data_IF_318301423248
#
_entry.id   IF_318301423248
#
_cell.length_a   1.000
_cell.length_b   1.000
_cell.length_c   1.000
_cell.angle_alpha   90.00
_cell.angle_beta   90.00
_cell.angle_gamma   90.00
#
_symmetry.space_group_name_H-M   'P 1'
#
loop_
_entity.id
_entity.type
_entity.pdbx_description
1 polymer ?
#
# COMPACT_ATOMS: atom_id res chain seq x y z
N UNK A 1 -27.17 -6.79 -22.19
CA UNK A 1 -26.98 -7.26 -20.97
C UNK A 1 -25.57 -7.14 -20.86
N UNK A 2 -24.87 -6.88 -19.69
CA UNK A 2 -23.25 -6.96 -19.34
C UNK A 2 -22.93 -8.31 -18.85
N UNK A 3 -21.94 -8.93 -19.60
CA UNK A 3 -21.21 -10.24 -19.56
C UNK A 3 -20.61 -10.05 -17.84
N UNK A 4 -21.20 -11.01 -17.14
CA UNK A 4 -20.72 -11.28 -15.36
C UNK A 4 -19.10 -11.26 -15.65
N UNK A 5 -18.54 -10.58 -15.04
CA UNK A 5 -17.39 -10.61 -15.23
C UNK A 5 -17.02 -12.45 -13.80
N UNK A 6 -16.28 -13.16 -14.51
CA UNK A 6 -16.16 -14.68 -14.15
C UNK A 6 -15.10 -14.30 -12.90
N UNK A 7 -15.17 -14.06 -11.68
CA UNK A 7 -14.49 -14.34 -10.32
C UNK A 7 -13.77 -15.62 -10.36
N UNK A 8 -12.32 -15.44 -10.25
CA UNK A 8 -11.60 -16.60 -10.27
C UNK A 8 -11.16 -16.74 -8.78
N UNK A 9 -11.77 -17.70 -8.28
CA UNK A 9 -10.78 -17.74 -6.90
C UNK A 9 -9.89 -18.34 -6.84
N UNK A 10 -8.73 -17.66 -6.16
CA UNK A 10 -7.62 -18.60 -6.13
C UNK A 10 -7.23 -19.21 -4.98
N UNK A 11 -7.18 -20.22 -4.59
CA UNK A 11 -7.17 -21.49 -3.30
C UNK A 11 -5.32 -21.72 -3.14
N UNK A 12 -4.47 -20.92 -1.81
CA UNK A 12 -3.42 -21.19 -1.52
C UNK A 12 -3.20 -21.79 -0.72
N UNK A 13 -2.68 -22.81 -0.81
CA UNK A 13 -2.88 -23.48 1.21
C UNK A 13 -1.08 -23.76 1.60
N UNK A 14 -1.19 -23.85 2.69
CA UNK A 14 0.18 -23.25 3.54
C UNK A 14 0.59 -24.84 4.30
N UNK A 15 1.63 -25.73 4.47
CA UNK A 15 2.14 -27.02 4.85
C UNK A 15 2.99 -26.27 6.29
N UNK A 16 2.14 -26.11 7.21
CA UNK A 16 2.72 -25.10 8.05
C UNK A 16 3.07 -26.43 9.37
N UNK A 17 4.24 -26.29 10.32
CA UNK A 17 4.28 -27.34 11.34
C UNK A 17 2.52 -26.79 12.56
N UNK A 18 2.42 -27.40 13.96
CA UNK A 18 1.46 -26.50 14.63
C UNK A 18 2.34 -25.29 15.06
N UNK A 19 3.80 -24.84 15.60
CA UNK A 19 4.39 -23.78 16.04
C UNK A 19 4.95 -22.91 15.31
N UNK A 20 4.45 -23.17 13.57
CA UNK A 20 4.93 -22.35 12.43
C UNK A 20 3.35 -21.97 12.39
N UNK A 21 2.40 -22.62 12.87
CA UNK A 21 0.90 -21.98 12.59
C UNK A 21 0.70 -21.09 13.88
N UNK A 22 1.16 -21.25 15.03
CA UNK A 22 0.59 -20.32 16.18
C UNK A 22 1.91 -19.05 15.97
N UNK A 23 3.14 -19.45 15.83
CA UNK A 23 3.58 -18.25 15.17
C UNK A 23 3.22 -17.07 14.49
N UNK A 24 2.60 -17.88 13.07
CA UNK A 24 1.39 -17.01 11.61
C UNK A 24 0.60 -16.04 12.73
N UNK A 25 -0.09 -16.74 13.50
CA UNK A 25 -1.87 -16.76 14.25
C UNK A 25 -1.20 -15.62 15.07
N UNK A 26 -0.20 -15.82 15.95
CA UNK A 26 0.03 -14.52 16.93
C UNK A 26 0.55 -13.06 15.83
N UNK A 27 1.50 -13.66 15.14
CA UNK A 27 1.37 -12.32 14.51
C UNK A 27 0.69 -11.40 12.91
N UNK A 28 -0.81 -12.43 13.01
CA UNK A 28 -1.61 -11.91 12.45
C UNK A 28 -2.45 -10.63 13.61
N UNK A 29 -2.94 -11.75 14.65
CA UNK A 29 -3.48 -10.74 16.28
C UNK A 29 -2.58 -9.28 16.55
N UNK A 30 -0.82 -9.43 16.97
CA UNK A 30 -0.41 -8.42 16.93
C UNK A 30 -0.86 -7.30 15.72
N UNK A 31 -1.23 -7.58 14.56
CA UNK A 31 -1.46 -6.76 13.33
C UNK A 31 -2.52 -6.27 13.12
N UNK A 32 -3.83 -7.25 14.71
CA UNK A 32 -5.29 -7.11 14.12
C UNK A 32 -5.73 -7.07 12.91
N UNK A 33 -5.00 -8.31 12.25
CA UNK A 33 -5.72 -8.95 10.97
C UNK A 33 -5.76 -10.30 11.09
N UNK A 34 -6.71 -10.94 10.64
CA UNK A 34 -6.69 -12.54 9.98
C UNK A 34 -5.42 -13.19 9.17
N UNK A 35 -4.99 -14.22 9.59
CA UNK A 35 -4.28 -14.97 9.18
C UNK A 35 -4.14 -15.10 7.39
N UNK A 36 -5.40 -15.19 7.18
CA UNK A 36 -5.41 -15.55 5.70
C UNK A 36 -5.24 -14.34 5.02
N UNK A 37 -5.63 -12.87 5.40
CA UNK A 37 -4.39 -11.30 5.24
C UNK A 37 -3.62 -11.39 5.28
N UNK A 38 -2.73 -11.66 6.31
CA UNK A 38 -1.48 -11.92 6.98
C UNK A 38 -0.73 -12.43 5.25
N UNK A 39 -0.97 -13.43 4.87
CA UNK A 39 -0.31 -14.39 3.95
C UNK A 39 -0.67 -13.99 2.68
N UNK A 40 -1.81 -12.72 2.58
CA UNK A 40 -1.80 -12.68 1.56
C UNK A 40 -1.53 -11.29 0.83
N UNK A 41 -0.90 -10.85 2.20
CA UNK A 41 -0.50 -9.48 2.37
C UNK A 41 1.32 -9.69 2.03
N UNK A 42 1.51 -10.47 2.58
CA UNK A 42 3.52 -11.28 2.45
C UNK A 42 3.60 -11.68 1.12
N UNK A 43 2.80 -12.57 0.38
CA UNK A 43 2.29 -12.80 -0.99
C UNK A 43 2.36 -12.02 -1.49
N UNK A 44 2.00 -10.87 -1.96
CA UNK A 44 1.54 -9.67 -2.19
C UNK A 44 3.14 -8.67 -2.43
N UNK A 45 3.95 -9.35 -1.60
CA UNK A 45 5.03 -8.44 -1.30
C UNK A 45 4.72 -6.80 -0.63
N UNK A 46 3.52 -7.11 0.18
CA UNK A 46 3.21 -5.71 1.09
C UNK A 46 4.02 -5.52 2.58
N UNK A 47 4.43 -4.89 3.39
CA UNK A 47 5.10 -4.86 4.66
C UNK A 47 4.45 -5.32 5.45
N UNK A 48 4.47 -5.82 6.42
CA UNK A 48 3.64 -5.71 7.57
C UNK A 48 4.24 -4.52 8.82
N UNK A 49 3.79 -3.52 8.47
CA UNK A 49 3.31 -2.68 9.75
C UNK A 49 2.23 -2.10 9.65
N UNK A 50 1.68 -2.24 10.42
CA UNK A 50 0.09 -1.95 10.93
C UNK A 50 -0.27 -0.67 10.98
N UNK A 51 -0.41 -0.28 9.84
CA UNK A 51 -0.87 1.42 9.94
C UNK A 51 -2.09 1.22 11.05
N UNK A 52 -1.93 2.39 11.87
CA UNK A 52 -2.84 2.47 13.08
C UNK A 52 -4.49 2.77 12.52
N UNK A 53 -5.50 2.07 13.23
CA UNK A 53 -6.71 1.94 12.14
C UNK A 53 -7.42 3.43 12.40
N UNK A 54 -6.74 4.75 13.00
CA UNK A 54 -7.05 6.57 12.40
C UNK A 54 -6.43 6.70 11.79
N UNK A 55 -5.32 6.26 11.16
CA UNK A 55 -4.65 6.08 9.77
C UNK A 55 -5.14 5.72 8.65
N UNK A 56 -5.65 4.88 9.01
CA UNK A 56 -6.01 3.79 7.52
C UNK A 56 -6.67 4.58 6.38
N UNK A 57 -7.19 5.41 6.84
CA UNK A 57 -8.02 5.80 5.60
C UNK A 57 -7.48 6.78 4.68
N UNK A 58 -6.65 7.62 5.31
CA UNK A 58 -5.19 8.67 5.00
C UNK A 58 -4.35 7.85 4.47
N UNK A 59 -3.78 6.59 4.87
CA UNK A 59 -2.71 6.48 4.55
C UNK A 59 -3.27 5.29 2.86
N UNK A 60 -4.29 5.11 2.66
CA UNK A 60 -4.76 4.49 1.35
C UNK A 60 -5.11 5.71 0.64
N UNK A 61 -6.03 6.61 0.64
CA UNK A 61 -5.97 8.00 0.15
C UNK A 61 -4.75 8.18 -0.88
N UNK A 62 -3.74 8.69 0.09
CA UNK A 62 -2.06 8.99 0.03
C UNK A 62 -1.57 8.39 -1.12
N UNK A 63 -1.91 6.95 -0.90
CA UNK A 63 -1.87 5.90 -1.92
C UNK A 63 -2.36 5.66 -3.06
N UNK A 64 -3.48 5.99 -3.18
CA UNK A 64 -4.02 6.59 -4.47
C UNK A 64 -3.67 7.56 -5.13
N UNK A 65 -3.42 8.91 -4.73
CA UNK A 65 -2.96 9.46 -4.84
C UNK A 65 -1.88 9.00 -6.27
N UNK A 66 -0.68 8.82 -5.22
CA UNK A 66 0.41 8.17 -5.92
C UNK A 66 0.34 7.59 -6.81
N UNK A 67 -0.53 6.70 -6.93
CA UNK A 67 -0.67 5.87 -8.11
C UNK A 67 -1.30 6.58 -9.31
N UNK A 68 -2.55 7.57 -9.21
CA UNK A 68 -2.97 8.25 -9.88
C UNK A 68 -1.80 8.90 -10.70
N UNK A 69 -1.11 9.62 -10.19
CA UNK A 69 0.12 10.54 -10.29
C UNK A 69 1.04 9.48 -11.63
N UNK A 70 1.30 8.61 -10.75
CA UNK A 70 2.30 7.75 -11.43
C UNK A 70 1.97 7.38 -12.62
N UNK A 71 0.66 7.27 -13.07
CA UNK A 71 -0.38 6.57 -14.42
C UNK A 71 -0.38 7.83 -15.13
N UNK A 72 -0.67 8.93 -14.41
CA UNK A 72 -0.88 10.31 -15.30
C UNK A 72 0.90 10.71 -16.30
N UNK A 73 2.57 10.14 -15.50
CA UNK A 73 3.43 9.90 -15.99
C UNK A 73 3.66 9.12 -16.66
N UNK A 74 2.81 7.94 -16.82
CA UNK A 74 3.22 6.73 -17.48
C UNK A 74 2.13 7.01 -18.86
N UNK A 75 0.86 7.54 -19.32
CA UNK A 75 0.50 7.54 -20.43
C UNK A 75 0.93 8.56 -21.09
N UNK A 76 1.32 9.74 -20.55
CA UNK A 76 2.26 10.60 -21.40
C UNK A 76 3.41 10.39 -21.80
N UNK A 77 4.46 9.83 -21.27
CA UNK A 77 5.37 9.02 -21.81
C UNK A 77 5.08 8.15 -23.04
N UNK A 78 4.01 7.25 -22.46
CA UNK A 78 3.43 6.39 -23.97
C UNK A 78 2.98 7.02 -25.50
N UNK A 79 2.37 8.45 -24.38
CA UNK A 79 1.43 9.34 -25.54
C UNK A 79 3.16 10.02 -26.72
N UNK A 80 4.03 10.38 -25.99
CA UNK A 80 5.08 10.50 -26.77
C UNK A 80 5.70 9.70 -27.23
N UNK A 81 5.89 8.67 -26.94
CA UNK A 81 6.53 7.24 -27.86
C UNK A 81 5.99 6.81 -28.54
N UNK A 82 4.64 7.46 -28.73
CA UNK A 82 3.36 7.21 -29.80
C UNK A 82 4.00 8.16 -30.86
N UNK A 83 4.33 9.65 -30.94
CA UNK A 83 4.61 10.33 -31.74
C UNK A 83 3.60 11.85 -31.70
N UNK A 84 2.91 11.41 -30.41
CA UNK A 84 1.84 12.21 -30.00
C UNK A 84 2.52 13.55 -29.57
N UNK A 85 2.09 14.73 -29.83
CA UNK A 85 2.52 16.19 -29.33
C UNK A 85 2.00 16.74 -28.07
N UNK A 86 1.89 16.55 -26.76
CA UNK A 86 1.23 16.96 -26.10
C UNK A 86 1.68 18.28 -25.12
N UNK A 87 0.58 18.91 -24.44
CA UNK A 87 1.35 19.92 -24.17
C UNK A 87 2.34 19.55 -22.89
N UNK A 88 3.25 20.49 -22.70
CA UNK A 88 4.59 19.70 -21.64
C UNK A 88 3.59 20.10 -20.45
N UNK A 89 4.05 19.34 -20.03
CA UNK A 89 3.57 19.30 -18.50
C UNK A 89 5.09 19.46 -17.64
N UNK A 90 4.97 19.89 -16.24
CA UNK A 90 6.30 19.81 -15.77
C UNK A 90 5.94 18.79 -14.82
N UNK A 91 7.55 17.70 -14.72
CA UNK A 91 6.88 17.06 -13.68
C UNK A 91 7.84 17.27 -12.48
N UNK A 92 8.74 18.43 -12.18
CA UNK A 92 9.09 18.69 -11.51
C UNK A 92 8.18 18.89 -9.84
N UNK A 93 7.07 19.23 -9.83
CA UNK A 93 6.13 18.95 -8.88
C UNK A 93 5.91 17.77 -8.47
N UNK A 94 5.35 17.40 -9.28
CA UNK A 94 4.99 15.39 -9.05
C UNK A 94 5.54 14.82 -8.69
N UNK A 95 7.30 14.86 -8.85
CA UNK A 95 8.00 14.11 -8.14
C UNK A 95 7.77 14.86 -6.59
N UNK A 96 8.12 15.91 -6.78
CA UNK A 96 8.29 16.56 -5.09
C UNK A 96 6.86 16.10 -4.43
N UNK A 97 5.74 16.38 -5.01
CA UNK A 97 4.36 15.84 -4.38
C UNK A 97 4.96 13.99 -3.84
N UNK A 98 5.13 13.29 -4.89
CA UNK A 98 5.40 12.17 -4.88
C UNK A 98 6.70 11.81 -3.68
N UNK A 99 7.35 12.32 -3.59
CA UNK A 99 8.40 12.56 -2.17
C UNK A 99 7.50 13.10 -0.96
N UNK A 100 6.59 13.57 -1.00
CA UNK A 100 5.89 14.69 0.34
C UNK A 100 5.04 13.29 0.80
N UNK A 101 4.58 12.23 -0.63
CA UNK A 101 3.07 11.57 -0.13
C UNK A 101 4.40 10.48 0.79
N UNK A 102 5.19 9.87 0.21
CA UNK A 102 5.80 9.17 0.40
C UNK A 102 6.39 9.14 2.17
N UNK A 103 6.85 10.62 2.63
CA UNK A 103 7.00 10.84 3.81
C UNK A 103 5.64 10.75 4.73
N UNK A 104 4.64 11.39 4.51
CA UNK A 104 3.41 11.35 4.86
C UNK A 104 2.85 9.70 5.53
N UNK A 105 3.36 9.09 4.39
CA UNK A 105 2.83 7.64 4.70
C UNK A 105 3.90 6.91 5.24
N UNK A 106 4.88 7.16 5.08
CA UNK A 106 5.68 6.86 6.39
C UNK A 106 5.76 7.27 8.03
N UNK A 107 5.29 8.46 8.16
CA UNK A 107 4.73 8.78 9.59
C UNK A 107 3.78 8.33 10.25
N UNK A 108 2.48 8.03 8.78
CA UNK A 108 1.41 7.51 9.33
C UNK A 108 1.95 6.05 9.54
N UNK A 109 2.57 4.89 9.10
CA UNK A 109 2.98 3.91 9.30
C UNK A 109 3.80 3.41 10.86
N UNK A 110 4.87 4.90 11.14
CA UNK A 110 5.83 4.68 12.03
C UNK A 110 5.35 5.12 13.73
N UNK A 111 3.85 5.29 13.45
CA UNK A 111 3.14 5.97 14.91
C UNK A 111 4.78 6.86 15.83
N UNK A 112 5.19 8.02 15.74
CA UNK A 112 5.73 8.92 16.42
C UNK A 112 6.08 8.09 17.88
N UNK A 113 6.66 7.59 17.89
CA UNK A 113 7.11 7.20 19.49
C UNK A 113 7.57 8.42 20.02
N UNK A 114 7.04 9.49 19.94
CA UNK A 114 7.55 10.87 20.70
C UNK A 114 6.51 10.74 21.75
N UNK A 115 6.37 9.29 22.56
CA UNK A 115 5.64 9.43 23.76
C UNK A 115 6.58 10.82 24.38
N UNK A 116 6.19 11.70 24.50
CA UNK A 116 6.54 12.87 25.63
C UNK A 116 6.27 12.28 26.61
N UNK A 117 7.54 11.71 26.91
CA UNK A 117 8.53 11.25 28.23
C UNK A 117 8.32 12.56 28.34
N UNK A 118 7.42 13.49 29.31
CA UNK A 118 7.38 14.34 30.05
C UNK A 118 7.09 13.61 31.48
N UNK A 119 7.76 12.61 31.68
CA UNK A 119 7.85 12.56 33.61
C UNK A 119 7.72 13.62 34.33
N UNK A 120 6.56 13.83 34.98
CA UNK A 120 6.68 14.60 36.58
C UNK A 120 6.28 16.14 36.52
#
# INVERSE_FOLDING_TARGET
>A
MPAKRKQHTVRFEMLLTPEQNENWQALAESGGISKAELVRRRMAGCRIKSIPQINWKCYWQLLKISEDISQIAAIQNHAIAQGLTLPPIDFNPFEELLREISTLRLCLVLESEEEISNER
#
